data_IF_827058156896
#
_entry.id   IF_827058156896
#
_cell.length_a   1.000
_cell.length_b   1.000
_cell.length_c   1.000
_cell.angle_alpha   90.00
_cell.angle_beta   90.00
_cell.angle_gamma   90.00
#
_symmetry.space_group_name_H-M   'P 1'
#
loop_
_entity.id
_entity.type
_entity.pdbx_description
1 polymer ?
#
# COMPACT_ATOMS: atom_id res chain seq x y z
N UNK A 1 -39.29 45.02 -16.52
CA UNK A 1 -38.72 45.89 -16.89
C UNK A 1 -38.07 45.35 -18.31
N UNK A 2 -37.24 47.20 -18.93
CA UNK A 2 -36.94 46.62 -19.91
C UNK A 2 -35.55 46.03 -19.78
N UNK A 3 -35.34 45.56 -21.24
CA UNK A 3 -33.96 44.91 -21.72
C UNK A 3 -32.64 45.52 -20.69
N UNK A 4 -32.15 44.89 -20.76
CA UNK A 4 -30.58 45.23 -20.10
C UNK A 4 -29.79 45.64 -21.33
N UNK A 5 -29.94 47.19 -21.00
CA UNK A 5 -29.22 47.91 -22.03
C UNK A 5 -27.56 48.19 -21.82
N UNK A 6 -26.96 47.69 -20.99
CA UNK A 6 -25.77 47.90 -20.98
C UNK A 6 -24.87 46.49 -20.76
N UNK A 7 -25.26 45.09 -21.41
CA UNK A 7 -24.89 44.18 -21.65
C UNK A 7 -23.58 44.25 -22.73
N UNK A 8 -22.05 44.09 -22.28
CA UNK A 8 -21.39 44.11 -23.20
C UNK A 8 -20.89 42.61 -23.42
N UNK A 9 -20.79 42.38 -24.80
CA UNK A 9 -20.50 41.25 -25.19
C UNK A 9 -18.80 41.36 -25.21
N UNK A 10 -17.94 40.10 -24.82
CA UNK A 10 -16.84 39.95 -24.13
C UNK A 10 -15.77 38.78 -24.78
N UNK A 11 -16.83 37.89 -25.12
CA UNK A 11 -16.32 36.66 -26.36
C UNK A 11 -16.90 35.91 -26.77
N UNK A 12 -17.04 35.45 -28.02
CA UNK A 12 -17.61 35.10 -29.42
C UNK A 12 -16.95 33.67 -29.58
N UNK A 13 -17.66 32.12 -30.02
CA UNK A 13 -17.01 31.37 -30.90
C UNK A 13 -17.75 31.16 -31.50
N UNK A 14 -17.66 30.86 -32.82
CA UNK A 14 -18.32 30.28 -33.90
C UNK A 14 -19.39 31.34 -34.56
N UNK A 15 -19.66 32.93 -33.52
CA UNK A 15 -20.85 33.13 -34.02
C UNK A 15 -22.01 32.98 -33.13
N UNK A 16 -21.43 32.58 -31.93
CA UNK A 16 -22.45 32.40 -30.25
C UNK A 16 -21.36 33.48 -29.31
N UNK A 17 -22.41 33.67 -28.48
CA UNK A 17 -21.86 34.59 -27.49
C UNK A 17 -21.62 33.75 -26.46
N UNK A 18 -19.96 33.86 -26.07
CA UNK A 18 -19.78 32.61 -24.99
C UNK A 18 -19.43 33.41 -23.85
N UNK A 19 -18.97 34.81 -23.71
CA UNK A 19 -18.65 35.63 -22.42
C UNK A 19 -19.78 37.07 -23.01
N UNK A 20 -20.10 37.35 -21.62
CA UNK A 20 -20.90 38.96 -21.33
C UNK A 20 -20.28 39.58 -20.07
N UNK A 21 -20.66 40.79 -20.23
CA UNK A 21 -20.20 42.00 -19.21
C UNK A 21 -20.89 42.67 -18.74
N UNK A 22 -21.61 42.28 -17.30
CA UNK A 22 -22.84 43.78 -17.23
C UNK A 22 -22.44 44.12 -15.82
N UNK A 23 -22.62 45.60 -15.49
CA UNK A 23 -22.50 46.00 -14.08
C UNK A 23 -21.07 45.97 -13.55
N UNK A 24 -19.64 45.62 -14.64
CA UNK A 24 -18.42 45.35 -14.45
C UNK A 24 -18.75 43.83 -13.68
N UNK A 25 -19.31 43.14 -13.73
CA UNK A 25 -19.13 41.76 -13.42
C UNK A 25 -19.43 40.69 -14.59
N UNK A 26 -18.45 39.79 -15.02
CA UNK A 26 -18.33 39.51 -15.73
C UNK A 26 -19.24 37.72 -16.20
N UNK A 27 -19.68 37.42 -16.74
CA UNK A 27 -20.84 36.53 -17.10
C UNK A 27 -20.25 35.56 -18.48
N UNK A 28 -20.67 33.80 -17.78
CA UNK A 28 -20.27 32.64 -19.08
C UNK A 28 -20.97 32.36 -19.35
N UNK A 29 -21.12 31.88 -20.37
CA UNK A 29 -22.49 30.83 -21.39
C UNK A 29 -22.56 29.60 -20.00
N UNK A 30 -23.52 29.06 -20.01
CA UNK A 30 -24.29 28.01 -19.45
C UNK A 30 -24.79 27.01 -19.61
N UNK A 31 -24.63 25.79 -20.13
CA UNK A 31 -25.61 24.45 -20.09
C UNK A 31 -26.46 24.20 -18.78
N UNK A 32 -26.08 24.72 -18.09
CA UNK A 32 -26.87 24.03 -16.92
C UNK A 32 -28.23 25.06 -16.52
N UNK A 33 -29.47 24.31 -15.90
CA UNK A 33 -30.22 24.86 -15.33
C UNK A 33 -30.54 26.53 -15.14
N UNK A 34 -30.92 27.65 -15.48
CA UNK A 34 -30.75 28.91 -14.89
C UNK A 34 -31.38 29.01 -13.65
N UNK A 35 -30.21 29.85 -12.79
CA UNK A 35 -30.69 30.47 -11.50
C UNK A 35 -31.01 31.60 -11.46
N UNK A 36 -31.15 32.56 -10.28
CA UNK A 36 -31.57 33.74 -9.77
C UNK A 36 -30.21 34.57 -9.90
N UNK A 37 -30.38 35.74 -10.93
CA UNK A 37 -29.67 36.69 -11.06
C UNK A 37 -28.27 36.29 -12.44
N UNK A 38 -28.72 34.80 -13.13
CA UNK A 38 -28.26 34.64 -14.60
C UNK A 38 -28.62 35.65 -15.93
N UNK A 39 -27.85 36.01 -16.30
CA UNK A 39 -28.14 37.01 -17.85
C UNK A 39 -28.76 35.80 -18.45
N UNK A 40 -29.86 36.07 -19.55
CA UNK A 40 -30.35 35.70 -20.08
C UNK A 40 -30.39 36.41 -21.82
N UNK A 41 -30.14 35.70 -23.00
CA UNK A 41 -30.18 36.01 -23.56
C UNK A 41 -31.36 35.09 -25.07
N UNK A 42 -32.48 36.42 -25.25
CA UNK A 42 -33.62 35.53 -26.34
C UNK A 42 -32.99 35.50 -26.78
N UNK A 43 -33.00 34.26 -27.99
CA UNK A 43 -32.77 33.71 -29.62
C UNK A 43 -34.10 34.08 -30.48
N UNK A 44 -33.99 34.23 -31.97
CA UNK A 44 -34.94 33.82 -32.76
C UNK A 44 -35.87 32.42 -32.46
N UNK A 45 -37.57 32.85 -32.31
CA UNK A 45 -38.52 31.47 -32.13
C UNK A 45 -38.90 31.64 -30.71
N UNK A 46 -38.27 32.25 -29.90
CA UNK A 46 -38.57 31.87 -28.38
C UNK A 46 -40.18 32.75 -27.86
N UNK A 47 -40.86 32.01 -26.82
CA UNK A 47 -42.11 32.26 -27.01
C UNK A 47 -41.96 32.92 -25.34
N UNK A 48 -41.04 33.63 -25.30
CA UNK A 48 -41.07 35.07 -23.88
C UNK A 48 -42.02 35.97 -25.08
N UNK A 49 -43.52 36.09 -23.78
CA UNK A 49 -44.63 37.27 -24.08
C UNK A 49 -43.49 38.31 -23.90
N UNK A 50 -43.51 39.78 -25.47
CA UNK A 50 -42.98 40.94 -24.80
C UNK A 50 -41.49 41.02 -24.57
N UNK A 51 -40.68 39.56 -24.72
CA UNK A 51 -39.36 39.79 -25.28
C UNK A 51 -38.85 40.16 -26.59
N UNK A 52 -37.88 40.47 -26.39
CA UNK A 52 -37.31 41.56 -28.36
C UNK A 52 -36.33 40.11 -27.59
N UNK A 53 -36.49 39.38 -29.19
CA UNK A 53 -35.03 38.70 -29.74
C UNK A 53 -34.12 39.59 -30.15
N UNK A 54 -32.54 38.68 -29.13
CA UNK A 54 -31.24 39.49 -29.36
C UNK A 54 -31.29 40.43 -28.01
N UNK A 55 -32.29 40.60 -26.99
CA UNK A 55 -31.96 41.15 -25.82
C UNK A 55 -31.88 40.59 -24.44
N UNK A 56 -31.10 40.90 -23.86
CA UNK A 56 -30.50 40.47 -22.65
C UNK A 56 -31.34 41.11 -21.42
N UNK A 57 -32.20 40.02 -20.88
CA UNK A 57 -32.66 40.26 -20.04
C UNK A 57 -32.46 39.25 -18.32
N UNK A 58 -32.27 39.71 -16.58
CA UNK A 58 -31.66 39.56 -15.66
C UNK A 58 -32.69 38.41 -15.00
N UNK A 59 -32.16 37.07 -14.82
CA UNK A 59 -33.42 36.11 -14.62
C UNK A 59 -33.86 35.82 -13.11
N UNK A 60 -35.09 36.04 -12.64
CA UNK A 60 -35.23 36.32 -11.11
C UNK A 60 -36.21 34.92 -10.66
N UNK A 61 -36.11 35.03 -9.34
CA UNK A 61 -36.99 33.74 -8.66
C UNK A 61 -38.14 34.14 -8.23
N UNK A 62 -39.39 33.21 -8.64
CA UNK A 62 -40.73 33.64 -8.34
C UNK A 62 -40.80 33.29 -6.68
N UNK A 63 -42.01 33.40 -6.45
CA UNK A 63 -42.01 32.91 -4.92
C UNK A 63 -42.32 31.97 -4.71
N UNK A 64 -43.31 31.05 -5.68
CA UNK A 64 -43.36 29.63 -5.93
C UNK A 64 -42.19 28.86 -6.41
N UNK A 65 -41.20 28.83 -6.76
CA UNK A 65 -40.17 27.85 -6.45
C UNK A 65 -39.68 27.94 -7.84
N UNK A 66 -39.61 28.84 -9.11
CA UNK A 66 -39.60 28.60 -10.61
C UNK A 66 -38.70 29.99 -10.42
N UNK A 67 -38.16 29.94 -12.17
CA UNK A 67 -37.31 30.78 -12.92
C UNK A 67 -37.98 31.57 -13.39
N UNK A 68 -37.83 33.32 -13.58
CA UNK A 68 -39.17 34.14 -14.52
C UNK A 68 -37.86 34.89 -15.35
N UNK A 69 -38.02 35.33 -16.58
CA UNK A 69 -37.55 36.45 -17.04
C UNK A 69 -38.65 37.56 -17.10
N UNK A 70 -38.41 38.63 -16.56
CA UNK A 70 -39.07 40.29 -15.91
C UNK A 70 -39.36 40.69 -17.34
N UNK A 71 -40.39 40.75 -18.82
CA UNK A 71 -40.73 41.40 -19.46
C UNK A 71 -41.10 42.73 -19.34
N UNK A 72 -41.79 43.78 -20.17
CA UNK A 72 -42.70 44.59 -20.09
C UNK A 72 -44.29 44.12 -19.77
N UNK A 73 -44.24 43.23 -20.30
CA UNK A 73 -45.68 42.44 -19.93
C UNK A 73 -45.64 41.76 -18.09
N UNK A 74 -46.63 42.18 -17.23
CA UNK A 74 -46.36 40.84 -15.76
C UNK A 74 -47.02 39.39 -16.64
N UNK A 75 -46.28 38.83 -16.00
CA UNK A 75 -47.05 37.62 -15.97
C UNK A 75 -47.17 35.93 -16.66
N UNK A 76 -45.96 35.70 -17.28
CA UNK A 76 -45.54 34.30 -17.72
C UNK A 76 -44.61 34.34 -19.09
N UNK A 77 -43.48 34.56 -18.55
CA UNK A 77 -42.00 34.02 -19.54
C UNK A 77 -41.24 32.85 -18.43
N UNK A 78 -41.93 31.57 -18.20
CA UNK A 78 -41.02 30.61 -17.77
C UNK A 78 -40.48 30.10 -18.33
N UNK A 79 -39.62 29.91 -18.83
CA UNK A 79 -38.45 28.80 -19.57
C UNK A 79 -37.65 27.99 -18.57
N UNK A 80 -38.25 26.85 -18.51
CA UNK A 80 -37.79 25.85 -17.91
C UNK A 80 -36.94 24.99 -19.24
N UNK A 81 -35.57 24.94 -18.79
CA UNK A 81 -34.43 24.36 -20.09
C UNK A 81 -35.08 23.49 -20.76
N UNK A 82 -35.81 23.13 -21.51
CA UNK A 82 -36.18 21.80 -22.51
C UNK A 82 -36.42 22.67 -23.93
N UNK A 83 -34.88 21.95 -24.78
CA UNK A 83 -34.74 22.62 -25.78
C UNK A 83 -35.04 24.23 -26.36
N UNK A 84 -34.36 24.99 -26.63
CA UNK A 84 -33.91 25.59 -27.51
C UNK A 84 -33.95 26.87 -27.69
N UNK A 85 -34.56 28.00 -26.86
CA UNK A 85 -35.17 29.17 -26.82
C UNK A 85 -34.14 30.87 -26.41
N UNK A 86 -33.38 30.22 -26.12
CA UNK A 86 -32.17 31.16 -25.81
C UNK A 86 -31.50 30.64 -24.83
N UNK A 87 -29.73 31.52 -24.81
CA UNK A 87 -28.68 31.03 -23.70
C UNK A 87 -28.30 32.02 -22.71
N UNK A 88 -28.47 31.30 -21.68
CA UNK A 88 -28.19 31.79 -20.36
C UNK A 88 -26.53 31.83 -20.03
N UNK A 89 -26.05 32.72 -18.87
CA UNK A 89 -24.81 33.26 -18.87
C UNK A 89 -24.95 33.37 -17.23
N UNK A 90 -23.75 32.77 -16.67
CA UNK A 90 -24.06 32.88 -15.08
C UNK A 90 -22.82 33.71 -14.37
N UNK A 91 -22.56 34.46 -13.66
CA UNK A 91 -22.02 35.32 -12.95
C UNK A 91 -20.57 34.44 -12.69
N UNK A 92 -19.72 35.16 -13.14
CA UNK A 92 -18.36 34.48 -12.84
C UNK A 92 -18.02 35.16 -11.40
N UNK A 93 -18.31 34.18 -10.39
CA UNK A 93 -17.84 34.75 -9.13
C UNK A 93 -16.54 35.04 -8.79
N UNK A 94 -15.95 36.57 -8.50
CA UNK A 94 -15.05 37.55 -8.80
C UNK A 94 -13.81 36.64 -7.96
N UNK A 95 -13.02 35.57 -8.76
CA UNK A 95 -11.95 34.99 -8.17
C UNK A 95 -11.22 36.58 -8.17
N UNK A 96 -10.59 36.42 -7.33
CA UNK A 96 -9.63 37.34 -6.77
C UNK A 96 -8.73 37.30 -7.71
N UNK A 97 -8.45 38.49 -9.03
CA UNK A 97 -7.42 37.82 -9.98
C UNK A 97 -6.61 39.51 -9.25
N UNK A 98 -5.50 39.25 -8.93
CA UNK A 98 -4.37 40.68 -8.36
C UNK A 98 -4.23 41.17 -9.67
N UNK A 99 -3.97 42.71 -9.22
CA UNK A 99 -3.94 43.28 -10.25
C UNK A 99 -2.55 43.26 -10.77
N UNK A 100 -2.27 43.94 -12.11
CA UNK A 100 -1.54 44.25 -12.94
C UNK A 100 0.00 44.83 -12.36
N UNK A 101 -0.26 45.50 -11.40
CA UNK A 101 0.90 45.60 -10.01
C UNK A 101 1.19 44.74 -9.40
N UNK A 102 -0.02 43.91 -8.94
CA UNK A 102 0.45 42.81 -8.09
C UNK A 102 1.16 41.77 -9.13
N UNK A 103 1.06 41.44 -10.05
CA UNK A 103 1.36 40.68 -11.26
C UNK A 103 2.52 40.71 -11.77
N UNK A 104 3.51 42.14 -11.80
CA UNK A 104 4.56 42.94 -12.28
C UNK A 104 5.02 42.70 -10.75
N UNK A 105 5.03 42.91 -9.63
CA UNK A 105 5.55 43.16 -7.86
C UNK A 105 6.06 41.61 -7.70
N UNK A 106 5.37 40.25 -8.01
CA UNK A 106 5.25 39.51 -8.49
C UNK A 106 6.62 38.74 -9.66
N UNK A 107 6.00 39.37 -10.68
CA UNK A 107 7.33 38.60 -10.96
C UNK A 107 8.60 39.33 -11.15
N UNK A 108 8.76 40.94 -11.10
CA UNK A 108 10.06 41.35 -10.72
C UNK A 108 10.57 40.61 -8.91
N UNK A 109 10.22 40.28 -8.28
CA UNK A 109 10.66 39.24 -7.30
C UNK A 109 11.04 37.91 -7.84
N UNK A 110 10.76 37.47 -8.50
CA UNK A 110 10.44 36.26 -9.19
C UNK A 110 11.93 36.11 -10.12
N UNK A 111 12.19 37.68 -10.63
CA UNK A 111 13.23 37.55 -11.88
C UNK A 111 14.28 38.26 -10.77
N UNK A 112 14.49 38.36 -9.86
CA UNK A 112 15.12 39.06 -8.54
C UNK A 112 15.93 37.60 -8.54
N UNK A 113 15.36 36.46 -7.76
CA UNK A 113 15.27 35.10 -7.11
C UNK A 113 15.82 34.44 -8.48
N UNK A 114 15.53 34.81 -9.83
CA UNK A 114 15.93 33.90 -10.45
C UNK A 114 17.03 34.55 -10.89
N UNK A 115 17.37 36.16 -11.53
CA UNK A 115 19.37 36.43 -11.40
C UNK A 115 19.91 35.81 -10.33
N UNK A 116 19.53 35.72 -8.92
CA UNK A 116 20.10 35.32 -7.91
C UNK A 116 20.47 33.63 -8.08
N UNK A 117 19.28 32.88 -8.85
CA UNK A 117 19.73 31.60 -9.05
C UNK A 117 20.64 31.26 -9.79
N UNK A 118 20.73 32.36 -10.85
CA UNK A 118 21.34 32.35 -12.35
C UNK A 118 22.66 33.16 -11.93
N UNK A 119 23.09 33.89 -11.05
CA UNK A 119 24.37 33.49 -10.76
C UNK A 119 24.94 32.99 -9.84
N UNK A 120 24.22 31.82 -9.03
CA UNK A 120 24.78 31.11 -8.48
C UNK A 120 24.85 29.67 -9.33
N UNK A 121 24.12 29.56 -10.35
CA UNK A 121 24.78 28.63 -11.56
C UNK A 121 25.45 29.34 -13.13
N UNK A 122 25.67 30.61 -12.93
CA UNK A 122 26.68 31.19 -13.71
C UNK A 122 27.85 31.01 -13.64
N UNK A 123 27.89 30.37 -12.23
CA UNK A 123 29.82 30.10 -11.66
C UNK A 123 30.00 28.82 -12.67
N UNK A 124 31.05 28.52 -13.90
CA UNK A 124 31.19 27.42 -14.34
C UNK A 124 30.74 26.21 -13.72
N UNK A 125 30.01 25.33 -14.20
CA UNK A 125 29.79 23.46 -14.10
C UNK A 125 29.92 23.47 -12.87
N UNK A 126 29.05 23.56 -11.39
CA UNK A 126 28.62 22.29 -10.67
C UNK A 126 30.16 22.82 -9.39
N UNK A 127 31.17 23.43 -9.62
CA UNK A 127 31.80 23.19 -8.65
C UNK A 127 31.93 24.75 -7.46
N UNK A 128 31.62 24.03 -6.39
CA UNK A 128 31.49 25.15 -5.22
C UNK A 128 33.21 25.23 -4.53
N UNK A 129 33.56 26.67 -4.75
CA UNK A 129 34.68 27.17 -3.66
C UNK A 129 35.09 26.67 -2.09
N UNK A 130 35.36 25.91 -1.69
CA UNK A 130 35.84 25.64 -0.64
C UNK A 130 37.44 26.11 -0.07
N UNK A 131 37.52 26.40 1.40
CA UNK A 131 38.25 26.83 1.81
C UNK A 131 39.68 25.99 2.25
N UNK A 132 41.02 25.89 2.20
CA UNK A 132 42.18 24.93 1.92
C UNK A 132 42.29 23.89 3.23
N UNK A 133 41.98 24.69 4.42
CA UNK A 133 41.76 23.81 5.65
C UNK A 133 40.40 22.52 5.46
N UNK A 134 39.44 22.82 4.78
CA UNK A 134 38.22 22.36 4.57
C UNK A 134 38.44 20.93 3.47
N UNK A 135 39.46 20.40 2.71
CA UNK A 135 40.17 20.41 1.73
C UNK A 135 40.12 18.83 2.27
N UNK A 136 39.45 17.78 1.35
CA UNK A 136 39.39 16.42 1.30
C UNK A 136 39.62 15.48 0.51
N UNK A 137 40.18 14.04 0.62
CA UNK A 137 40.10 13.36 -0.62
C UNK A 137 38.39 13.36 -1.39
N UNK A 138 38.70 13.22 -3.11
CA UNK A 138 37.20 13.77 -3.13
C UNK A 138 37.38 15.11 -3.77
N UNK A 139 37.76 15.86 -3.42
CA UNK A 139 37.88 17.24 -3.68
C UNK A 139 38.59 17.59 -4.77
N UNK A 140 38.47 19.37 -5.28
CA UNK A 140 39.83 19.13 -6.52
C UNK A 140 40.33 20.52 -6.68
N UNK A 141 41.48 20.84 -6.55
CA UNK A 141 42.66 21.67 -6.69
C UNK A 141 42.45 22.27 -7.67
N UNK A 142 42.40 23.39 -8.43
CA UNK A 142 42.99 24.31 -9.40
C UNK A 142 44.34 25.19 -8.91
N UNK A 143 45.23 25.17 -9.58
CA UNK A 143 46.41 26.09 -9.73
C UNK A 143 46.26 27.22 -10.65
N UNK A 144 45.71 28.47 -9.71
CA UNK A 144 46.23 29.94 -10.81
C UNK A 144 47.28 30.02 -11.17
N UNK A 145 48.47 30.01 -10.52
CA UNK A 145 49.95 30.07 -11.10
C UNK A 145 50.82 29.00 -10.54
N UNK A 146 51.90 28.49 -11.77
CA UNK A 146 52.77 27.43 -10.82
C UNK A 146 53.84 27.77 -11.80
N UNK A 147 54.95 27.19 -11.87
CA UNK A 147 56.07 26.93 -12.09
C UNK A 147 56.59 25.58 -12.40
N UNK A 148 55.14 24.61 -11.85
CA UNK A 148 55.71 23.03 -12.55
C UNK A 148 55.22 22.89 -13.96
N UNK A 149 55.90 22.30 -14.76
CA UNK A 149 55.92 21.83 -16.13
C UNK A 149 54.97 20.74 -16.12
N UNK A 150 54.28 19.78 -15.05
CA UNK A 150 53.45 18.79 -14.97
C UNK A 150 52.51 19.62 -14.84
N UNK A 151 52.03 20.40 -14.50
CA UNK A 151 50.63 21.47 -14.15
C UNK A 151 49.87 21.90 -14.87
N UNK A 152 49.15 21.99 -15.50
CA UNK A 152 48.21 23.09 -16.57
C UNK A 152 46.94 24.09 -15.22
N UNK A 153 48.40 24.93 -15.51
CA UNK A 153 46.98 26.63 -14.87
C UNK A 153 45.63 26.08 -15.66
N UNK A 154 44.73 26.22 -14.35
CA UNK A 154 43.24 26.60 -14.60
C UNK A 154 42.67 25.01 -14.69
N UNK A 155 43.42 24.22 -14.79
CA UNK A 155 43.18 22.58 -15.17
C UNK A 155 42.55 22.61 -13.13
N UNK A 156 41.50 21.35 -13.48
CA UNK A 156 40.96 20.74 -12.13
C UNK A 156 41.81 19.47 -11.75
N UNK A 157 42.67 19.09 -10.89
CA UNK A 157 43.23 17.70 -10.37
C UNK A 157 42.05 17.55 -9.13
N UNK A 158 42.13 16.18 -9.15
CA UNK A 158 40.94 15.55 -8.08
C UNK A 158 42.11 14.76 -7.11
N UNK A 159 42.37 15.55 -5.97
CA UNK A 159 42.88 15.16 -4.40
C UNK A 159 42.43 13.86 -4.17
N UNK A 160 43.76 13.25 -3.74
CA UNK A 160 43.60 11.48 -3.60
C UNK A 160 43.54 11.54 -2.16
N UNK A 161 44.16 12.16 -1.69
CA UNK A 161 44.68 12.05 -0.50
C UNK A 161 45.02 13.36 0.60
N UNK A 162 45.09 13.97 1.73
CA UNK A 162 45.50 14.71 2.44
C UNK A 162 46.68 14.43 3.34
N UNK A 163 48.26 14.49 2.68
CA UNK A 163 49.34 14.38 4.15
C UNK A 163 49.15 14.44 5.47
N UNK A 164 50.56 14.18 5.78
CA UNK A 164 50.70 14.85 7.49
C UNK A 164 50.43 16.44 7.62
N UNK A 165 50.52 16.43 6.84
CA UNK A 165 50.87 18.31 6.59
C UNK A 165 49.74 19.42 6.49
N UNK A 166 48.99 18.68 5.96
CA UNK A 166 47.47 19.05 5.61
C UNK A 166 47.39 19.37 4.19
N UNK A 167 48.68 19.14 3.33
CA UNK A 167 48.75 19.63 1.86
C UNK A 167 48.00 18.27 1.12
N UNK A 168 47.27 18.97 -0.33
CA UNK A 168 46.32 18.22 -1.41
C UNK A 168 47.83 17.05 -1.85
N UNK A 169 46.63 15.85 -2.20
CA UNK A 169 48.31 14.65 -2.58
C UNK A 169 47.06 15.02 -4.17
N UNK A 170 47.74 14.90 -5.46
CA UNK A 170 46.87 14.78 -6.64
C UNK A 170 47.98 14.17 -7.51
N UNK A 171 47.75 13.66 -8.56
CA UNK A 171 48.17 13.00 -9.77
C UNK A 171 48.70 14.19 -11.14
N UNK A 172 49.46 14.86 -11.73
CA UNK A 172 49.58 15.29 -12.12
C UNK A 172 49.44 15.05 -14.04
N UNK A 173 50.23 16.15 -14.83
CA UNK A 173 49.43 16.00 -16.32
C UNK A 173 51.07 14.92 -16.95
N UNK A 174 51.71 14.48 -16.37
CA UNK A 174 52.53 13.10 -16.37
C UNK A 174 52.25 12.42 -15.55
N UNK A 175 50.89 11.86 -15.21
CA UNK A 175 50.98 10.63 -14.11
C UNK A 175 52.16 10.50 -13.12
N UNK A 176 52.19 11.58 -12.52
CA UNK A 176 53.27 11.63 -11.05
C UNK A 176 52.75 12.01 -10.19
N UNK A 177 52.38 11.65 -8.96
CA UNK A 177 52.54 12.46 -7.75
C UNK A 177 53.03 13.41 -7.35
N UNK A 178 51.88 14.76 -7.00
CA UNK A 178 52.22 15.59 -6.44
C UNK A 178 51.34 16.14 -5.57
N UNK A 179 52.32 17.30 -4.82
CA UNK A 179 51.25 17.78 -3.55
C UNK A 179 51.17 19.27 -4.12
N UNK A 180 49.96 19.78 -3.43
CA UNK A 180 49.59 21.20 -3.31
C UNK A 180 50.24 21.99 -1.92
N UNK A 181 51.52 22.75 -2.14
CA UNK A 181 52.12 23.18 -0.76
C UNK A 181 51.73 24.64 -0.62
N UNK A 182 52.21 25.02 0.70
CA UNK A 182 51.76 26.33 0.68
C UNK A 182 52.64 27.49 -0.25
N UNK A 183 53.24 26.79 -0.98
CA UNK A 183 54.71 27.70 -1.75
C UNK A 183 53.56 28.27 -3.01
N UNK A 184 52.55 27.21 -3.29
CA UNK A 184 51.23 27.51 -4.20
C UNK A 184 50.44 28.31 -4.66
N UNK A 185 50.28 28.88 -5.84
CA UNK A 185 49.15 29.37 -6.02
C UNK A 185 47.56 28.78 -6.12
N UNK A 186 46.90 27.90 -5.31
CA UNK A 186 45.82 27.15 -5.96
C UNK A 186 44.73 27.85 -4.90
N UNK A 187 43.68 27.19 -5.47
CA UNK A 187 41.88 27.14 -5.08
C UNK A 187 41.53 25.67 -5.02
N UNK A 188 40.93 25.44 -4.27
CA UNK A 188 40.03 24.27 -3.75
C UNK A 188 38.45 24.17 -4.19
N UNK A 189 38.01 23.24 -4.66
CA UNK A 189 36.61 23.16 -5.50
C UNK A 189 36.24 21.66 -5.16
N UNK A 190 34.85 22.07 -4.38
CA UNK A 190 34.40 20.53 -4.16
C UNK A 190 32.71 20.49 -5.12
N UNK A 191 32.51 19.64 -5.73
CA UNK A 191 31.31 19.44 -6.86
C UNK A 191 29.93 19.16 -6.12
N UNK A 192 28.81 19.71 -6.03
CA UNK A 192 27.99 19.89 -5.06
C UNK A 192 26.89 18.88 -5.77
N UNK A 193 27.31 17.93 -6.10
CA UNK A 193 26.39 16.57 -6.37
C UNK A 193 27.58 15.70 -5.59
N UNK A 194 29.19 15.77 -4.87
CA UNK A 194 29.44 14.96 -4.35
C UNK A 194 29.63 15.28 -2.93
N UNK A 195 28.81 15.24 -2.11
CA UNK A 195 28.42 15.40 -0.89
C UNK A 195 27.61 13.73 -0.85
N UNK A 196 27.75 12.84 -2.08
CA UNK A 196 27.73 11.42 -1.66
C UNK A 196 28.30 10.63 -2.97
N UNK A 197 29.41 10.53 -3.22
CA UNK A 197 30.48 9.46 -4.08
C UNK A 197 31.77 9.74 -3.45
N UNK A 198 32.18 9.09 -2.02
CA UNK A 198 32.10 7.92 -2.19
C UNK A 198 31.06 7.72 -0.71
N UNK A 199 29.76 7.26 -1.65
CA UNK A 199 29.41 5.72 -0.94
C UNK A 199 28.30 5.02 -2.35
N UNK A 200 28.60 4.25 -2.38
CA UNK A 200 27.56 3.75 -3.75
C UNK A 200 26.11 4.08 -2.08
N UNK A 201 25.10 4.17 -2.91
CA UNK A 201 24.05 3.97 -2.01
C UNK A 201 24.05 2.88 -1.21
N UNK A 202 25.04 3.11 -0.13
CA UNK A 202 24.80 1.57 0.92
C UNK A 202 23.56 1.84 1.17
N UNK A 203 22.56 0.37 0.74
CA UNK A 203 21.46 0.47 1.07
C UNK A 203 20.91 0.73 2.49
N UNK A 204 20.54 1.62 2.83
CA UNK A 204 20.18 2.26 4.09
C UNK A 204 19.91 1.28 5.12
N UNK A 205 21.28 1.13 5.83
CA UNK A 205 21.38 -0.19 6.96
C UNK A 205 20.35 -0.92 7.48
N UNK A 206 19.94 -2.18 6.87
CA UNK A 206 18.57 -2.74 7.38
C UNK A 206 18.37 -2.13 8.99
N UNK A 207 17.14 -2.27 9.38
CA UNK A 207 16.85 -2.14 11.15
C UNK A 207 16.33 -3.17 11.24
N UNK A 208 16.48 -3.39 12.60
CA UNK A 208 15.64 -4.30 13.23
C UNK A 208 14.44 -4.31 12.96
N UNK A 209 13.49 -5.40 12.84
CA UNK A 209 12.51 -5.52 12.12
C UNK A 209 12.52 -5.13 10.89
N UNK A 210 13.16 -4.83 10.07
CA UNK A 210 12.81 -4.84 8.25
C UNK A 210 12.77 -6.01 7.87
N UNK A 211 11.94 -6.47 6.97
CA UNK A 211 12.13 -7.40 5.99
C UNK A 211 13.18 -7.08 4.94
N UNK A 212 13.95 -7.90 4.35
CA UNK A 212 15.37 -8.43 3.69
C UNK A 212 14.80 -9.89 2.77
N UNK A 213 15.21 -9.63 1.46
CA UNK A 213 15.38 -10.58 0.73
C UNK A 213 16.77 -10.85 0.47
N UNK A 214 17.01 -12.61 0.67
CA UNK A 214 18.25 -12.74 0.44
C UNK A 214 18.52 -13.03 -0.91
N UNK A 215 19.87 -12.36 -1.44
CA UNK A 215 20.31 -12.50 -2.56
C UNK A 215 21.91 -12.70 -2.79
N UNK A 216 22.43 -13.37 -1.84
CA UNK A 216 23.43 -13.89 -1.94
C UNK A 216 23.87 -14.58 -0.49
N UNK A 217 24.95 -15.99 0.01
CA UNK A 217 24.86 -16.98 0.54
C UNK A 217 26.25 -16.93 0.76
N UNK A 218 27.03 -16.35 1.11
CA UNK A 218 28.78 -16.34 1.43
C UNK A 218 28.62 -16.25 3.22
N UNK A 219 27.54 -15.52 3.62
CA UNK A 219 27.53 -15.57 5.49
C UNK A 219 27.15 -17.36 6.22
N UNK A 220 27.61 -17.38 7.07
CA UNK A 220 26.69 -18.59 7.97
C UNK A 220 25.49 -18.73 8.70
N UNK A 221 24.38 -19.02 7.17
CA UNK A 221 23.02 -19.48 7.25
C UNK A 221 22.81 -20.47 6.62
N UNK A 222 21.32 -20.64 6.96
CA UNK A 222 20.95 -21.71 6.21
C UNK A 222 19.05 -21.51 5.82
N UNK A 223 19.82 -19.85 4.92
CA UNK A 223 18.41 -20.00 4.07
C UNK A 223 18.72 -19.67 2.97
N UNK A 224 18.24 -20.12 1.60
CA UNK A 224 18.46 -19.90 0.65
C UNK A 224 18.03 -18.85 -0.04
N UNK A 225 18.86 -18.33 -1.65
CA UNK A 225 18.66 -17.27 -2.55
C UNK A 225 17.38 -17.32 -2.66
N UNK A 226 16.74 -15.83 -2.11
CA UNK A 226 15.46 -15.14 -2.77
C UNK A 226 14.45 -15.43 -1.71
N UNK A 227 14.58 -16.66 -0.56
CA UNK A 227 14.12 -16.12 1.15
C UNK A 227 13.84 -14.90 1.60
N UNK A 228 12.55 -14.96 2.24
CA UNK A 228 12.54 -13.58 2.64
C UNK A 228 12.81 -13.68 4.42
N UNK A 229 13.44 -13.02 5.09
CA UNK A 229 14.03 -13.13 6.40
C UNK A 229 13.90 -11.60 7.05
N UNK A 230 13.75 -11.71 8.38
CA UNK A 230 13.31 -10.67 9.15
C UNK A 230 14.45 -10.33 9.99
N UNK A 231 15.45 -9.11 9.78
CA UNK A 231 16.09 -8.66 10.67
C UNK A 231 16.38 -8.35 12.50
N UNK A 232 16.66 -9.31 12.76
CA UNK A 232 16.33 -9.47 14.21
C UNK A 232 17.49 -8.52 15.73
N UNK A 233 18.75 -8.65 14.65
CA UNK A 233 19.63 -7.85 15.11
C UNK A 233 20.40 -6.93 14.21
N UNK A 234 20.58 -5.64 14.33
CA UNK A 234 21.37 -5.08 13.33
C UNK A 234 22.35 -4.00 14.44
N UNK A 235 23.40 -3.92 14.14
CA UNK A 235 24.40 -2.75 15.26
C UNK A 235 25.75 -2.68 14.66
N UNK A 236 26.16 -1.54 14.19
CA UNK A 236 27.53 -1.02 14.31
C UNK A 236 27.98 -1.28 12.24
N UNK A 237 28.99 -2.16 12.24
CA UNK A 237 29.09 -2.85 11.31
C UNK A 237 29.29 -4.55 11.49
N UNK A 238 28.19 -5.02 12.31
CA UNK A 238 28.30 -6.30 12.59
C UNK A 238 27.06 -7.10 11.47
N UNK A 239 27.54 -8.40 10.95
CA UNK A 239 26.37 -8.70 10.32
C UNK A 239 25.11 -8.96 10.79
N UNK A 240 23.96 -9.08 10.27
CA UNK A 240 22.63 -9.28 10.51
C UNK A 240 22.60 -10.49 10.86
N UNK A 241 21.94 -10.55 12.15
CA UNK A 241 21.24 -11.72 12.56
C UNK A 241 19.70 -12.01 11.96
N UNK A 242 19.17 -12.90 10.96
CA UNK A 242 18.07 -13.28 10.87
C UNK A 242 17.16 -14.30 11.56
N UNK A 243 16.00 -14.18 11.77
CA UNK A 243 14.95 -14.87 11.66
C UNK A 243 14.24 -15.15 10.26
N UNK A 244 14.05 -16.38 9.94
CA UNK A 244 13.26 -16.71 8.66
C UNK A 244 11.65 -15.84 9.04
N UNK A 245 10.47 -16.17 7.70
CA UNK A 245 9.33 -15.99 7.98
C UNK A 245 8.58 -16.25 9.10
N UNK A 246 8.96 -17.63 9.64
CA UNK A 246 8.59 -18.04 10.78
C UNK A 246 8.70 -18.00 12.07
N UNK A 247 9.85 -17.11 12.01
CA UNK A 247 10.63 -16.90 13.59
C UNK A 247 11.39 -17.52 13.74
N UNK A 248 11.99 -18.93 12.90
CA UNK A 248 13.22 -19.40 13.30
C UNK A 248 14.33 -18.73 12.73
N UNK A 249 15.50 -18.49 13.84
CA UNK A 249 16.72 -18.15 13.45
C UNK A 249 17.48 -18.97 12.15
N UNK A 250 17.61 -18.30 11.31
CA UNK A 250 18.50 -18.74 10.26
C UNK A 250 20.05 -18.46 10.00
N UNK A 251 20.24 -17.51 10.81
CA UNK A 251 21.63 -17.24 11.13
C UNK A 251 22.48 -15.71 11.14
N UNK A 252 23.44 -15.37 10.58
CA UNK A 252 23.83 -14.20 10.36
C UNK A 252 24.66 -14.21 8.70
N UNK A 253 24.22 -12.62 8.07
CA UNK A 253 24.13 -12.26 6.76
C UNK A 253 24.53 -11.01 6.84
N UNK A 254 25.60 -11.14 5.67
CA UNK A 254 26.14 -9.62 5.66
C UNK A 254 25.56 -8.95 4.74
N UNK A 255 25.93 -7.75 4.95
CA UNK A 255 24.66 -6.89 4.35
C UNK A 255 24.66 -6.52 2.44
N UNK A 256 25.76 -7.22 1.83
CA UNK A 256 25.84 -7.48 0.22
C UNK A 256 24.75 -8.45 0.40
N UNK A 257 24.51 -9.30 1.18
CA UNK A 257 23.48 -10.52 0.94
C UNK A 257 21.95 -10.25 1.45
N UNK A 258 21.31 -9.27 1.18
CA UNK A 258 20.19 -8.93 2.04
C UNK A 258 19.77 -7.65 1.13
N UNK A 259 18.70 -7.75 0.52
CA UNK A 259 17.97 -6.22 -0.09
C UNK A 259 17.21 -6.04 0.40
N UNK A 260 16.11 -4.95 0.98
CA UNK A 260 15.44 -4.68 1.61
C UNK A 260 13.77 -5.30 0.65
N UNK A 261 13.18 -6.07 1.57
CA UNK A 261 11.87 -6.73 0.37
C UNK A 261 11.13 -5.60 0.72
N UNK A 262 10.48 -5.70 -0.39
CA UNK A 262 8.93 -5.06 -0.65
C UNK A 262 7.94 -4.85 0.11
N UNK A 263 6.84 -4.73 0.18
CA UNK A 263 5.48 -5.19 1.66
C UNK A 263 4.83 -6.28 0.75
N UNK A 264 4.55 -6.10 -0.65
CA UNK A 264 4.86 -7.26 -1.42
C UNK A 264 4.88 -8.97 -1.46
N UNK A 265 6.38 -8.83 -1.53
CA UNK A 265 7.19 -9.83 -1.24
C UNK A 265 6.86 -10.36 0.03
N UNK A 266 7.04 -9.59 0.98
CA UNK A 266 6.70 -9.74 2.77
C UNK A 266 5.12 -10.59 2.55
N UNK A 267 4.44 -9.93 2.23
CA UNK A 267 2.92 -11.00 2.09
C UNK A 267 2.75 -11.87 1.78
N UNK A 268 3.53 -11.80 0.40
CA UNK A 268 3.91 -13.07 -0.64
C UNK A 268 4.31 -14.36 0.31
N UNK A 269 5.82 -13.95 0.51
CA UNK A 269 6.24 -15.01 1.70
C UNK A 269 5.48 -15.11 2.82
N UNK A 270 4.51 -14.56 3.71
CA UNK A 270 4.47 -14.85 4.90
C UNK A 270 2.52 -15.69 4.42
N UNK A 271 2.41 -15.76 3.53
CA UNK A 271 1.68 -16.51 2.73
C UNK A 271 1.63 -17.53 2.48
N UNK A 272 2.96 -17.69 1.69
CA UNK A 272 3.61 -19.25 0.93
C UNK A 272 3.83 -19.86 2.91
N UNK A 273 4.53 -18.99 3.59
CA UNK A 273 4.94 -19.99 5.03
C UNK A 273 3.80 -20.67 5.76
N UNK A 274 2.09 -19.66 5.62
CA UNK A 274 1.81 -20.46 6.03
C UNK A 274 0.39 -21.56 5.16
N UNK A 275 0.91 -21.27 4.05
CA UNK A 275 0.73 -22.61 2.76
C UNK A 275 1.74 -23.83 3.07
N UNK A 276 2.77 -23.58 3.26
CA UNK A 276 4.17 -24.59 3.62
C UNK A 276 3.89 -25.18 5.42
N UNK A 277 2.77 -24.68 6.30
CA UNK A 277 2.38 -25.75 7.47
C UNK A 277 1.56 -26.78 6.95
N UNK A 278 1.00 -27.02 5.69
CA UNK A 278 0.14 -28.08 5.25
C UNK A 278 0.79 -28.79 4.58
N UNK A 279 0.84 -30.07 5.11
CA UNK A 279 1.34 -31.26 4.40
C UNK A 279 0.15 -32.25 3.86
N UNK A 280 1.14 -32.81 2.61
CA UNK A 280 -0.31 -33.90 2.28
C UNK A 280 -0.06 -34.72 2.96
N UNK A 281 -1.41 -35.46 3.11
CA UNK A 281 -2.00 -36.29 4.33
C UNK A 281 -2.51 -35.96 5.90
N UNK A 282 -1.79 -34.72 6.31
CA UNK A 282 -2.17 -33.28 7.39
C UNK A 282 -3.92 -33.83 8.01
N UNK A 283 -4.07 -34.36 9.29
CA UNK A 283 -5.31 -34.01 9.48
C UNK A 283 -5.50 -33.08 10.02
N UNK A 284 -6.86 -32.09 9.17
CA UNK A 284 -7.55 -30.60 9.52
C UNK A 284 -8.92 -30.39 9.92
N UNK A 285 -9.36 -29.62 10.87
CA UNK A 285 -10.28 -29.47 11.13
C UNK A 285 -10.54 -28.24 10.06
N UNK A 286 -12.12 -27.70 9.70
CA UNK A 286 -12.50 -27.43 8.70
C UNK A 286 -13.39 -26.07 10.09
N UNK A 287 -12.95 -24.78 10.11
CA UNK A 287 -13.66 -23.82 11.17
C UNK A 287 -14.91 -23.12 10.28
N UNK A 288 -14.65 -22.66 9.03
CA UNK A 288 -16.08 -22.16 8.36
C UNK A 288 -16.08 -22.26 7.13
N UNK A 289 -16.73 -21.91 6.55
CA UNK A 289 -16.64 -21.94 4.88
C UNK A 289 -17.61 -23.10 4.67
N UNK A 290 -17.53 -24.62 5.19
CA UNK A 290 -18.85 -25.40 5.05
C UNK A 290 -19.94 -25.16 4.15
N UNK A 291 -20.27 -25.72 3.47
CA UNK A 291 -21.45 -26.12 2.93
C UNK A 291 -21.63 -25.22 2.03
N UNK A 292 -20.75 -24.51 1.43
CA UNK A 292 -20.99 -23.13 0.16
C UNK A 292 -20.17 -24.05 -0.28
N UNK A 293 -20.15 -23.61 -1.73
CA UNK A 293 -19.04 -23.67 -3.03
C UNK A 293 -17.54 -22.58 -3.05
N UNK A 294 -16.78 -23.14 -2.78
CA UNK A 294 -16.10 -24.42 -3.11
C UNK A 294 -16.01 -25.69 -1.59
N UNK A 295 -16.41 -25.40 -1.12
CA UNK A 295 -16.66 -26.54 0.37
C UNK A 295 -18.09 -27.03 0.48
N UNK A 296 -18.59 -27.05 -0.77
CA UNK A 296 -20.07 -27.77 -1.28
C UNK A 296 -19.81 -29.36 -0.33
N UNK A 297 -20.46 -29.67 0.35
CA UNK A 297 -20.29 -31.24 1.14
C UNK A 297 -19.22 -31.56 1.90
N UNK A 298 -18.79 -30.38 2.39
CA UNK A 298 -17.69 -30.19 3.39
C UNK A 298 -18.79 -29.07 4.91
N UNK A 299 -18.53 -29.68 5.78
CA UNK A 299 -19.19 -29.12 7.16
C UNK A 299 -18.24 -28.76 8.38
N UNK A 300 -18.51 -27.47 9.07
CA UNK A 300 -17.69 -26.66 9.28
C UNK A 300 -17.40 -27.75 10.97
N UNK A 301 -16.20 -28.08 11.48
CA UNK A 301 -16.05 -28.69 12.79
C UNK A 301 -15.94 -30.23 12.45
N UNK A 302 -15.71 -30.61 11.26
CA UNK A 302 -15.36 -31.68 10.93
C UNK A 302 -13.99 -32.12 10.30
N UNK A 303 -13.26 -32.96 10.86
CA UNK A 303 -11.50 -33.10 10.38
C UNK A 303 -11.80 -33.69 8.77
N UNK A 304 -10.83 -33.33 7.84
CA UNK A 304 -10.66 -33.70 7.07
C UNK A 304 -8.96 -33.69 6.73
N UNK A 305 -8.60 -34.36 5.82
CA UNK A 305 -7.17 -34.39 5.48
C UNK A 305 -6.83 -33.69 4.01
N UNK A 306 -5.64 -33.52 4.05
CA UNK A 306 -5.01 -32.62 3.01
C UNK A 306 -4.45 -33.56 1.82
N UNK A 307 -4.75 -33.51 0.67
CA UNK A 307 -4.77 -33.81 0.05
C UNK A 307 -3.72 -33.45 -0.71
N UNK A 308 -3.60 -32.23 -1.48
CA UNK A 308 -2.67 -31.19 -1.58
C UNK A 308 -2.80 -29.89 -1.90
N UNK A 309 -1.33 -29.24 -1.71
CA UNK A 309 -1.77 -28.06 -1.75
C UNK A 309 -1.66 -27.31 -3.17
N UNK A 310 -2.85 -26.48 -3.80
CA UNK A 310 -3.09 -25.81 -4.87
C UNK A 310 -2.13 -24.80 -4.89
N UNK A 311 -0.94 -24.51 -5.40
CA UNK A 311 -0.01 -23.76 -5.63
C UNK A 311 -0.56 -23.24 -7.20
N UNK A 312 -0.49 -22.09 -7.50
CA UNK A 312 -0.55 -20.88 -7.10
C UNK A 312 -1.55 -19.98 -6.36
N UNK A 313 -2.78 -21.07 -6.19
CA UNK A 313 -4.43 -20.91 -5.98
C UNK A 313 -4.71 -20.54 -4.82
N UNK A 314 -3.92 -19.97 -3.54
CA UNK A 314 -4.14 -19.94 -2.28
C UNK A 314 -5.21 -20.56 -1.98
N UNK A 315 -5.41 -21.98 -1.96
CA UNK A 315 -5.94 -22.88 -1.24
C UNK A 315 -5.58 -24.20 -1.31
N UNK A 316 -5.92 -25.07 -0.32
CA UNK A 316 -5.54 -26.41 -0.15
C UNK A 316 -6.73 -27.26 -0.34
N UNK A 317 -6.51 -28.65 -1.18
CA UNK A 317 -7.55 -29.45 -1.33
C UNK A 317 -7.35 -30.46 -0.22
N UNK A 318 -8.87 -30.41 0.33
CA UNK A 318 -9.14 -31.15 1.43
C UNK A 318 -10.13 -32.44 0.90
N UNK A 319 -9.98 -33.38 1.56
CA UNK A 319 -10.57 -34.83 1.22
C UNK A 319 -11.26 -35.55 2.31
N UNK A 320 -11.83 -36.50 2.19
CA UNK A 320 -12.70 -36.82 3.26
C UNK A 320 -14.72 -36.29 3.65
N UNK A 321 -14.88 -35.18 2.51
CA UNK A 321 -16.07 -34.84 2.33
C UNK A 321 -16.95 -35.46 1.57
N UNK A 322 -18.16 -35.10 1.61
CA UNK A 322 -19.49 -35.59 0.43
C UNK A 322 -19.12 -35.26 -0.59
N UNK A 323 -18.71 -34.23 -1.15
CA UNK A 323 -17.85 -34.11 -2.23
C UNK A 323 -16.65 -34.50 -2.90
N UNK A 324 -16.47 -34.61 -4.36
CA UNK A 324 -15.47 -34.94 -4.89
C UNK A 324 -13.68 -33.65 -4.61
N UNK A 325 -14.63 -32.67 -4.62
CA UNK A 325 -13.56 -31.31 -4.23
C UNK A 325 -14.07 -30.67 -3.26
N UNK A 326 -12.63 -30.29 -2.51
CA UNK A 326 -13.50 -29.50 -1.26
C UNK A 326 -11.60 -28.43 -1.44
N UNK A 327 -12.29 -26.90 -1.79
CA UNK A 327 -10.71 -26.33 -1.79
C UNK A 327 -11.29 -24.96 -0.01
N UNK A 328 -10.18 -25.66 0.64
CA UNK A 328 -10.18 -24.00 1.64
C UNK A 328 -8.75 -23.64 2.16
N UNK A 329 -9.27 -22.57 2.13
CA UNK A 329 -7.74 -21.61 2.79
C UNK A 329 -7.37 -21.87 3.65
N UNK A 330 -5.94 -21.60 3.93
CA UNK A 330 -5.46 -21.60 5.41
C UNK A 330 -5.75 -20.88 6.71
N UNK A 331 -6.59 -20.04 6.60
CA UNK A 331 -7.32 -19.42 7.50
C UNK A 331 -8.92 -20.21 8.00
N UNK A 332 -8.94 -21.09 6.90
CA UNK A 332 -10.20 -22.08 7.29
C UNK A 332 -10.06 -22.88 7.74
N UNK A 333 -8.96 -23.60 7.96
CA UNK A 333 -8.07 -24.84 8.55
C UNK A 333 -7.73 -24.51 9.53
N UNK A 334 -8.00 -25.19 10.58
CA UNK A 334 -6.74 -25.72 11.91
C UNK A 334 -5.79 -27.06 11.84
N UNK A 335 -4.53 -27.24 11.55
CA UNK A 335 -4.12 -28.41 11.53
C UNK A 335 -4.62 -29.43 13.15
N UNK A 336 -4.56 -30.30 13.58
CA UNK A 336 -4.50 -31.33 14.55
C UNK A 336 -2.75 -31.64 14.82
N UNK A 337 -3.23 -31.74 16.14
CA UNK A 337 -2.30 -32.18 16.65
C UNK A 337 -1.69 -33.97 16.35
N UNK A 338 -0.81 -34.41 16.56
CA UNK A 338 -0.44 -35.78 15.84
C UNK A 338 -1.27 -36.96 16.91
N UNK A 339 -1.44 -36.42 18.72
CA UNK A 339 -2.13 -36.87 19.22
C UNK A 339 -3.73 -36.90 19.25
N UNK A 340 -3.99 -35.93 18.58
CA UNK A 340 -5.45 -35.45 17.92
C UNK A 340 -6.09 -36.25 16.35
N UNK A 341 -4.91 -36.53 15.92
CA UNK A 341 -5.29 -37.22 14.62
C UNK A 341 -5.03 -38.77 14.41
N UNK A 342 -4.27 -39.20 15.36
CA UNK A 342 -4.37 -40.38 16.09
C UNK A 342 -5.96 -41.06 16.77
N UNK A 343 -6.32 -40.44 17.25
CA UNK A 343 -7.69 -40.19 18.04
C UNK A 343 -8.53 -40.67 16.81
N UNK A 344 -8.48 -39.71 16.09
CA UNK A 344 -9.62 -39.58 14.73
C UNK A 344 -9.60 -40.91 14.02
N UNK A 345 -8.15 -41.73 14.01
CA UNK A 345 -7.80 -42.58 12.84
C UNK A 345 -8.38 -44.14 14.03
N UNK A 346 -8.35 -43.93 15.03
CA UNK A 346 -8.89 -45.32 16.11
C UNK A 346 -10.70 -45.07 15.72
N UNK A 347 -11.08 -44.03 16.03
CA UNK A 347 -12.59 -43.77 15.79
C UNK A 347 -12.84 -43.97 14.44
N UNK A 348 -12.27 -43.46 13.18
CA UNK A 348 -12.58 -43.85 11.83
C UNK A 348 -12.28 -45.34 11.93
N UNK A 349 -11.17 -46.26 11.85
CA UNK A 349 -11.53 -47.58 12.22
C UNK A 349 -12.18 -48.50 12.64
N UNK A 350 -12.98 -47.85 13.69
CA UNK A 350 -14.23 -48.42 14.26
C UNK A 350 -15.67 -47.74 13.34
N UNK A 351 -15.43 -47.09 12.42
CA UNK A 351 -16.25 -46.69 11.91
C UNK A 351 -17.30 -45.57 11.87
N UNK A 352 -17.14 -44.75 12.94
CA UNK A 352 -17.68 -43.78 13.96
C UNK A 352 -16.99 -42.91 13.71
N UNK A 353 -17.84 -41.47 14.38
CA UNK A 353 -17.18 -40.22 14.75
C UNK A 353 -16.60 -40.05 16.01
N UNK A 354 -15.46 -39.46 16.18
CA UNK A 354 -15.01 -38.99 17.22
C UNK A 354 -15.90 -38.61 18.51
N UNK A 355 -16.12 -39.47 19.71
CA UNK A 355 -16.67 -39.06 20.70
C UNK A 355 -18.22 -39.52 20.50
N UNK A 356 -19.02 -40.40 19.20
CA UNK A 356 -19.85 -40.92 19.23
C UNK A 356 -20.08 -42.44 19.62
N UNK A 357 -20.59 -42.19 21.33
CA UNK A 357 -20.82 -43.16 21.58
C UNK A 357 -22.10 -43.67 21.47
N UNK A 358 -22.10 -45.29 21.72
CA UNK A 358 -23.29 -45.65 21.44
C UNK A 358 -23.96 -46.45 22.78
N UNK A 359 -25.06 -46.85 23.08
CA UNK A 359 -25.25 -48.38 24.12
C UNK A 359 -24.49 -49.71 24.14
N UNK A 360 -24.01 -49.45 24.93
CA UNK A 360 -23.05 -50.83 25.07
C UNK A 360 -21.86 -51.02 24.82
N UNK A 361 -21.21 -49.55 24.32
CA UNK A 361 -19.88 -49.22 24.66
C UNK A 361 -19.42 -49.27 26.33
N UNK A 362 -18.11 -49.66 26.54
CA UNK A 362 -17.42 -49.60 27.54
C UNK A 362 -16.65 -48.41 27.46
N UNK A 363 -16.53 -47.22 28.35
CA UNK A 363 -15.83 -46.25 28.98
C UNK A 363 -15.25 -46.15 29.64
N UNK A 364 -14.10 -45.42 30.14
CA UNK A 364 -13.37 -45.06 31.19
C UNK A 364 -13.55 -43.29 31.45
N UNK A 365 -13.82 -43.21 32.91
CA UNK A 365 -13.80 -42.01 33.08
C UNK A 365 -11.67 -41.21 32.65
N UNK A 366 -12.04 -40.32 32.20
CA UNK A 366 -10.44 -39.28 32.01
C UNK A 366 -10.70 -38.53 33.68
N UNK A 367 -11.21 -39.00 34.34
CA UNK A 367 -11.03 -37.71 35.95
C UNK A 367 -11.21 -38.82 37.08
N UNK A 368 -10.90 -38.55 38.54
CA UNK A 368 -11.34 -38.93 39.67
C UNK A 368 -10.64 -40.45 39.43
N UNK A 369 -11.12 -41.84 39.92
CA UNK A 369 -11.12 -42.76 40.08
C UNK A 369 -10.74 -43.61 38.68
N UNK A 370 -11.07 -43.19 37.30
CA UNK A 370 -11.01 -43.67 35.88
C UNK A 370 -11.89 -44.86 36.36
N UNK A 371 -12.82 -44.85 37.05
CA UNK A 371 -14.01 -46.11 36.58
C UNK A 371 -14.56 -46.30 35.15
N UNK A 372 -14.47 -47.44 35.29
CA UNK A 372 -14.80 -48.03 33.89
C UNK A 372 -16.28 -48.69 33.84
N UNK A 373 -17.25 -47.82 32.95
CA UNK A 373 -18.42 -48.02 32.85
C UNK A 373 -19.16 -48.60 31.52
N UNK A 374 -20.49 -49.04 31.68
CA UNK A 374 -20.87 -49.07 30.16
C UNK A 374 -21.67 -48.01 30.26
N UNK A 375 -21.97 -47.56 29.02
CA UNK A 375 -23.01 -46.97 28.07
C UNK A 375 -24.36 -47.31 27.82
N UNK A 376 -25.14 -47.04 28.74
CA UNK A 376 -26.57 -47.39 28.32
C UNK A 376 -27.56 -46.83 27.85
N UNK A 377 -27.41 -45.31 27.41
CA UNK A 377 -28.09 -44.43 26.51
C UNK A 377 -27.06 -43.89 25.88
N UNK A 378 -27.71 -43.61 24.82
CA UNK A 378 -27.19 -43.17 23.65
C UNK A 378 -26.86 -41.05 23.85
N UNK A 379 -26.49 -40.71 23.03
CA UNK A 379 -26.13 -39.31 23.72
C UNK A 379 -27.29 -38.79 23.19
N UNK A 380 -27.48 -37.96 24.31
CA UNK A 380 -28.74 -36.93 24.22
C UNK A 380 -28.84 -35.75 24.63
N UNK A 381 -28.85 -34.63 24.80
CA UNK A 381 -28.67 -33.33 24.42
C UNK A 381 -27.27 -32.92 24.57
N UNK A 382 -26.15 -33.69 23.81
CA UNK A 382 -24.51 -33.70 23.98
C UNK A 382 -24.45 -34.32 25.49
N UNK A 383 -24.95 -34.96 25.93
CA UNK A 383 -24.36 -35.53 26.97
C UNK A 383 -24.78 -37.92 26.88
N UNK A 384 -23.98 -38.45 27.38
CA UNK A 384 -23.29 -39.64 27.74
C UNK A 384 -24.11 -40.51 28.88
N UNK A 385 -25.18 -41.47 28.09
CA UNK A 385 -25.57 -42.14 29.67
C UNK A 385 -24.78 -42.77 30.09
N UNK A 386 -23.83 -43.06 31.40
CA UNK A 386 -23.31 -44.17 31.74
C UNK A 386 -23.41 -44.70 33.07
N UNK A 387 -23.34 -45.74 33.17
CA UNK A 387 -23.79 -46.92 34.48
C UNK A 387 -22.60 -46.63 35.05
N UNK A 388 -22.84 -46.29 36.22
CA UNK A 388 -21.53 -46.29 37.39
C UNK A 388 -22.24 -47.22 38.48
N UNK A 389 -21.43 -47.80 39.14
CA UNK A 389 -21.08 -48.27 40.24
C UNK A 389 -21.76 -48.08 41.38
N UNK A 390 -21.77 -47.20 41.98
CA UNK A 390 -22.31 -46.45 43.15
C UNK A 390 -23.25 -45.18 42.87
N UNK A 391 -23.36 -44.95 41.93
CA UNK A 391 -24.46 -43.49 41.87
C UNK A 391 -25.78 -43.80 40.45
N UNK A 392 -25.73 -45.14 39.78
CA UNK A 392 -26.30 -45.32 38.60
C UNK A 392 -26.29 -44.70 37.86
N UNK A 393 -27.22 -44.90 36.86
CA UNK A 393 -27.00 -43.71 35.67
C UNK A 393 -26.74 -42.24 35.21
N UNK A 394 -25.56 -41.99 34.99
CA UNK A 394 -24.74 -40.82 35.26
C UNK A 394 -24.74 -40.03 33.84
N UNK A 395 -25.14 -38.62 33.40
CA UNK A 395 -25.29 -37.82 32.10
C UNK A 395 -23.70 -37.01 32.11
N UNK A 396 -22.97 -37.65 31.27
CA UNK A 396 -21.51 -37.23 31.36
C UNK A 396 -21.43 -36.44 29.86
N UNK A 397 -20.09 -35.71 30.01
CA UNK A 397 -19.84 -35.01 29.09
C UNK A 397 -18.99 -36.17 27.81
N UNK A 398 -19.23 -35.72 26.77
CA UNK A 398 -18.56 -37.10 25.43
C UNK A 398 -16.61 -36.53 26.40
N UNK A 399 -16.17 -34.97 26.19
CA UNK A 399 -14.99 -35.56 26.32
C UNK A 399 -14.38 -35.69 27.92
N UNK A 400 -15.19 -36.04 28.69
CA UNK A 400 -14.74 -36.56 29.92
C UNK A 400 -14.41 -38.30 29.98
N UNK A 401 -15.05 -38.86 28.63
CA UNK A 401 -14.71 -40.42 28.82
C UNK A 401 -14.40 -40.78 27.22
N UNK A 402 -13.12 -42.22 27.92
CA UNK A 402 -12.42 -42.31 26.76
C UNK A 402 -12.96 -43.89 26.50
N UNK A 403 -13.26 -44.56 25.65
CA UNK A 403 -13.75 -45.19 24.99
C UNK A 403 -12.66 -46.47 24.73
N UNK A 404 -12.90 -47.62 25.97
CA UNK A 404 -12.13 -48.24 25.67
C UNK A 404 -12.76 -50.09 24.61
N UNK A 405 -13.79 -50.40 24.49
CA UNK A 405 -13.99 -51.07 23.64
C UNK A 405 -15.21 -50.83 22.89
N UNK A 406 -15.72 -51.07 21.83
CA UNK A 406 -16.69 -50.52 21.26
C UNK A 406 -17.36 -51.61 20.72
N UNK A 407 -19.00 -51.34 21.36
CA UNK A 407 -20.24 -52.55 21.18
C UNK A 407 -19.60 -53.78 20.52
N UNK A 408 -19.44 -53.31 18.99
CA UNK A 408 -19.11 -53.55 17.65
C UNK A 408 -18.08 -55.29 17.82
N UNK A 409 -17.01 -54.89 18.81
CA UNK A 409 -15.70 -55.70 19.13
C UNK A 409 -16.06 -56.51 20.62
N UNK A 410 -17.15 -56.19 21.15
CA UNK A 410 -17.52 -57.13 21.84
C UNK A 410 -17.97 -58.96 22.06
N UNK A 411 -17.86 -59.90 23.21
CA UNK A 411 -17.71 -61.07 22.63
C UNK A 411 -19.15 -61.12 23.11
N UNK A 412 -19.45 -60.89 23.93
CA UNK A 412 -21.23 -61.17 24.85
C UNK A 412 -21.93 -60.42 24.24
N UNK A 413 -22.14 -60.31 23.15
CA UNK A 413 -23.38 -59.78 22.48
C UNK A 413 -24.34 -60.60 22.19
#
# INVERSE_FOLDING_TARGET
>A
MANLVSVKTLDMVNGEITKVEYGGAEYVKTDSPVQEGDIFLLTEGHLVIGGDTGAFYMANKRPGGGIEIPTMYRGNASAVQKNGNGIAFRKVAASTNPSVEDRVAKAEGEIESLKSDVAALKGEAGYKRIAKSEARAGDYVKFIETDDEGITIGKMYEIEAIDCGGDPVFTDDIDQENYATSDDTYEVYRKPDAASVEAEPKPERLKVGDYAKVVGGAGEHQAEINDIVQVMFSFGNLPFRCDDISGKSVGWFYEGELVRATDEEVAEAKDAAEFAKFKEGDKVRLKSGGGKFPLNGYENGKVYEVGYVCFPRDSIHIIGGNACRGFATPDQLEILSEEEAAEYKKWAEIGREVGEFKKGDIVRYDYGDNEICEVVDDTEDGRVGVQTKDYGICREKPDTLRLITPVEARFDR
#
